data_IF_833406814694
#
_entry.id   IF_833406814694
#
_cell.length_a   1.000
_cell.length_b   1.000
_cell.length_c   1.000
_cell.angle_alpha   90.00
_cell.angle_beta   90.00
_cell.angle_gamma   90.00
#
_symmetry.space_group_name_H-M   'P 1'
#
loop_
_entity.id
_entity.type
_entity.pdbx_description
1 polymer ?
#
# COMPACT_ATOMS: atom_id res chain seq x y z
N UNK A 1 -4.54 11.37 -0.11
CA UNK A 1 -5.36 12.83 -0.07
C UNK A 1 -6.39 12.69 1.21
N UNK A 2 -6.87 13.21 2.03
CA UNK A 2 -7.48 12.63 2.55
C UNK A 2 -9.22 13.56 2.73
N UNK A 3 -10.29 12.84 2.44
CA UNK A 3 -11.38 13.45 2.53
C UNK A 3 -12.31 14.32 3.67
N UNK A 4 -12.73 15.38 3.39
CA UNK A 4 -13.39 15.99 4.58
C UNK A 4 -14.66 14.88 4.76
N UNK A 5 -14.61 13.74 4.92
CA UNK A 5 -15.39 12.80 5.41
C UNK A 5 -14.91 11.84 6.42
N UNK A 6 -13.53 12.31 6.67
CA UNK A 6 -12.55 10.99 7.20
C UNK A 6 -12.19 9.94 6.59
N UNK A 7 -12.30 9.32 5.55
CA UNK A 7 -12.28 8.61 4.79
C UNK A 7 -11.46 8.94 4.08
N UNK A 8 -10.28 8.05 4.16
CA UNK A 8 -8.98 7.60 3.23
C UNK A 8 -9.60 7.10 1.80
N UNK A 9 -9.57 8.33 0.64
CA UNK A 9 -9.24 7.68 -0.57
C UNK A 9 -8.18 6.69 -0.97
N UNK A 10 -8.73 5.02 -1.07
CA UNK A 10 -8.29 4.41 -1.34
C UNK A 10 -7.51 4.23 -3.28
N UNK A 11 -6.46 4.28 -3.33
CA UNK A 11 -5.90 4.09 -4.63
C UNK A 11 -5.21 2.97 -4.93
N UNK A 12 -5.67 1.83 -5.25
CA UNK A 12 -4.20 0.41 -5.55
C UNK A 12 -2.88 0.98 -6.06
N UNK A 13 -2.60 2.46 -6.66
CA UNK A 13 -1.88 3.19 -7.50
C UNK A 13 -1.07 4.15 -6.75
N UNK A 14 -0.21 4.58 -5.98
CA UNK A 14 0.69 5.48 -5.79
C UNK A 14 1.52 6.35 -6.61
N UNK A 15 1.28 7.18 -6.91
CA UNK A 15 2.35 7.70 -7.97
C UNK A 15 2.95 9.00 -7.18
N UNK A 16 4.37 8.97 -6.98
CA UNK A 16 5.55 9.87 -5.73
C UNK A 16 6.39 10.32 -7.36
N UNK A 17 6.12 11.67 -7.32
CA UNK A 17 6.99 12.92 -8.49
C UNK A 17 6.98 12.44 -9.42
N UNK A 18 5.29 12.67 -9.95
CA UNK A 18 4.82 12.43 -11.41
C UNK A 18 5.49 13.46 -12.05
N UNK A 19 5.43 14.54 -12.31
CA UNK A 19 6.15 15.76 -12.71
C UNK A 19 7.66 15.87 -12.89
N UNK A 20 8.85 14.92 -12.31
CA UNK A 20 9.87 14.25 -12.16
C UNK A 20 10.27 14.15 -13.67
N UNK A 21 11.25 15.17 -14.23
CA UNK A 21 11.70 15.00 -15.20
C UNK A 21 12.93 13.95 -15.16
N UNK A 22 13.12 12.95 -15.54
CA UNK A 22 13.94 11.84 -15.33
C UNK A 22 13.87 10.48 -16.24
N UNK A 23 15.47 9.84 -16.58
CA UNK A 23 14.92 8.90 -17.29
C UNK A 23 14.55 7.53 -16.76
N UNK A 24 14.66 7.68 -15.06
CA UNK A 24 14.47 6.59 -14.46
C UNK A 24 12.87 6.09 -14.37
N UNK A 25 12.04 5.14 -14.44
CA UNK A 25 11.06 4.98 -13.63
C UNK A 25 11.43 3.96 -12.57
N UNK A 26 11.18 3.94 -11.45
CA UNK A 26 11.03 3.35 -10.17
C UNK A 26 9.44 2.36 -10.13
N UNK A 27 9.33 1.61 -9.97
CA UNK A 27 8.41 0.60 -9.81
C UNK A 27 8.46 -0.37 -8.59
N UNK A 28 6.98 -0.05 -7.29
CA UNK A 28 7.50 -1.13 -6.04
C UNK A 28 6.24 -1.81 -6.13
N UNK A 29 6.00 -3.39 -6.77
CA UNK A 29 4.92 -3.66 -6.49
C UNK A 29 4.36 -4.17 -5.45
N UNK A 30 5.24 -4.32 -4.35
CA UNK A 30 5.74 -5.23 -2.78
C UNK A 30 5.46 -3.75 -1.89
N UNK A 31 5.24 -3.00 -2.49
CA UNK A 31 5.64 -1.74 -1.31
C UNK A 31 4.73 -1.26 0.08
N UNK A 32 3.37 -2.27 0.41
CA UNK A 32 3.35 -2.33 1.36
C UNK A 32 2.03 -3.84 1.87
N UNK A 33 1.85 -4.06 3.02
CA UNK A 33 1.39 -5.33 3.31
C UNK A 33 -0.73 -4.85 3.64
N UNK A 34 -0.20 -3.32 2.74
CA UNK A 34 -2.11 -2.81 3.53
C UNK A 34 -3.36 -3.76 2.87
N UNK A 35 -4.14 -4.00 3.53
CA UNK A 35 -5.13 -4.52 2.97
C UNK A 35 -6.39 -4.15 3.36
N UNK A 36 -7.38 -3.90 2.33
CA UNK A 36 -8.55 -2.64 2.17
C UNK A 36 -9.60 -3.23 3.23
N UNK A 37 -10.49 -2.33 4.26
CA UNK A 37 -11.11 -2.78 4.99
C UNK A 37 -12.51 -3.62 4.53
N UNK A 38 -12.90 -3.20 3.43
CA UNK A 38 -13.58 -4.78 2.81
C UNK A 38 -13.37 -6.12 2.36
N UNK A 39 -11.62 -6.00 2.41
CA UNK A 39 -11.60 -7.71 2.31
C UNK A 39 -11.14 -7.79 3.83
N UNK A 40 -12.36 -9.12 4.23
CA UNK A 40 -12.11 -9.56 5.85
C UNK A 40 -11.39 -8.39 6.96
N UNK A 41 -12.64 -7.57 6.96
CA UNK A 41 -12.00 -6.12 7.79
C UNK A 41 -10.71 -5.51 7.82
N UNK A 42 -9.77 -5.64 6.57
CA UNK A 42 -8.38 -5.22 6.31
C UNK A 42 -7.53 -6.39 6.84
N UNK A 43 -7.77 -8.05 7.01
CA UNK A 43 -6.70 -8.62 7.15
C UNK A 43 -7.10 -10.29 6.71
N UNK A 44 -5.77 -11.09 6.14
CA UNK A 44 -5.28 -12.12 5.67
C UNK A 44 -5.91 -13.58 6.55
N UNK A 45 -6.65 -13.40 7.54
CA UNK A 45 -6.44 -14.54 8.64
C UNK A 45 -5.12 -14.78 9.04
N UNK A 46 -4.00 -14.21 9.11
CA UNK A 46 -2.74 -14.78 9.25
C UNK A 46 -2.17 -14.39 10.25
N UNK A 47 -1.24 -14.25 11.41
CA UNK A 47 -0.89 -13.60 12.64
C UNK A 47 -0.23 -12.59 12.32
N UNK A 48 -0.41 -11.46 13.18
CA UNK A 48 0.30 -9.93 13.06
C UNK A 48 1.71 -10.08 12.83
N UNK A 49 2.46 -10.91 13.32
CA UNK A 49 3.62 -10.84 13.06
C UNK A 49 4.26 -11.40 11.84
N UNK A 50 3.29 -12.33 11.17
CA UNK A 50 3.55 -12.91 10.29
C UNK A 50 2.98 -11.63 9.04
N UNK A 51 1.92 -10.91 9.04
CA UNK A 51 1.67 -9.65 8.34
C UNK A 51 2.75 -8.62 8.70
N UNK A 52 3.81 -8.45 9.32
CA UNK A 52 4.91 -7.79 9.35
C UNK A 52 6.38 -8.38 8.98
N UNK A 53 6.12 -9.34 7.82
CA UNK A 53 7.23 -10.24 7.21
C UNK A 53 6.91 -10.16 5.67
N UNK A 54 8.06 -10.20 5.15
CA UNK A 54 8.43 -10.63 3.61
C UNK A 54 7.25 -11.47 2.86
N UNK A 55 6.38 -11.88 3.78
CA UNK A 55 4.98 -12.73 3.12
C UNK A 55 4.14 -11.80 2.82
N UNK A 56 3.98 -10.57 3.18
CA UNK A 56 2.97 -9.71 3.12
C UNK A 56 3.28 -8.45 2.42
N UNK A 57 4.76 -8.30 2.43
CA UNK A 57 5.45 -7.20 1.43
C UNK A 57 6.64 -7.24 1.16
N UNK A 58 7.55 -6.29 0.94
CA UNK A 58 9.20 -6.49 1.21
C UNK A 58 9.15 -5.42 1.89
N UNK A 59 9.81 -5.59 2.53
CA UNK A 59 10.57 -5.15 4.11
C UNK A 59 12.25 -4.19 3.48
N UNK A 60 12.40 -2.76 3.03
CA UNK A 60 13.44 -2.07 2.59
C UNK A 60 12.81 -1.25 1.64
#
# INVERSE_FOLDING_TARGET
>A
MRSETGQISWSPVIILGEERVSRWLIICDHATNRVPASINGGELGIAEEDMARHIAYDPG
#
